data_IF_754546075518
#
_entry.id   IF_754546075518
#
_cell.length_a   1.000
_cell.length_b   1.000
_cell.length_c   1.000
_cell.angle_alpha   90.00
_cell.angle_beta   90.00
_cell.angle_gamma   90.00
#
_symmetry.space_group_name_H-M   'P 1'
#
loop_
_entity.id
_entity.type
_entity.pdbx_description
1 polymer ?
#
# COMPACT_ATOMS: atom_id res chain seq x y z
N UNK A 1 3.39 -6.54 -12.70
CA UNK A 1 3.68 -4.77 -12.44
C UNK A 1 4.27 -4.57 -14.22
N UNK A 2 3.30 -4.76 -15.04
CA UNK A 2 3.76 -4.59 -16.36
C UNK A 2 3.38 -2.86 -16.52
N UNK A 3 4.54 -2.38 -17.17
CA UNK A 3 4.43 -1.15 -17.02
C UNK A 3 4.50 0.12 -15.93
N UNK A 4 4.40 -0.63 -15.06
CA UNK A 4 4.21 0.38 -13.95
C UNK A 4 6.12 0.70 -13.55
N UNK A 5 6.05 2.28 -12.80
CA UNK A 5 7.73 2.43 -12.35
C UNK A 5 8.09 1.82 -11.70
N UNK A 6 9.68 1.66 -11.87
CA UNK A 6 10.38 0.69 -10.69
C UNK A 6 9.87 1.24 -9.28
N UNK A 7 9.97 2.52 -9.00
CA UNK A 7 10.12 3.13 -7.97
C UNK A 7 8.46 3.92 -7.87
N UNK A 8 7.57 3.56 -6.91
CA UNK A 8 6.32 4.16 -7.49
C UNK A 8 5.59 4.44 -5.39
N UNK A 9 4.88 5.47 -5.08
CA UNK A 9 4.59 5.42 -3.99
C UNK A 9 2.96 5.17 -4.00
N UNK A 10 2.84 4.30 -2.89
CA UNK A 10 1.07 4.29 -2.44
C UNK A 10 0.44 4.45 -1.20
N UNK A 11 -0.18 4.58 -0.97
CA UNK A 11 -1.33 4.53 0.41
C UNK A 11 -0.19 3.37 1.04
N UNK A 12 0.05 3.69 2.52
CA UNK A 12 -0.21 2.12 2.51
C UNK A 12 -0.54 2.12 4.47
N UNK A 13 -1.51 1.15 4.89
CA UNK A 13 -2.00 1.29 6.59
C UNK A 13 -1.77 -0.24 7.01
N UNK A 14 0.06 -0.11 7.49
CA UNK A 14 -0.47 -1.59 8.25
C UNK A 14 0.67 -1.60 10.02
N UNK A 15 -0.10 -2.31 10.43
CA UNK A 15 0.96 -2.64 11.95
C UNK A 15 1.48 -3.81 11.89
N UNK A 16 1.49 -4.85 10.79
CA UNK A 16 2.36 -6.10 10.46
C UNK A 16 2.64 -6.37 9.64
N UNK A 17 3.30 -6.90 9.47
CA UNK A 17 4.38 -7.21 8.42
C UNK A 17 4.88 -9.11 7.64
N UNK A 18 4.57 -9.05 6.76
CA UNK A 18 5.36 -10.53 6.35
C UNK A 18 6.53 -10.52 6.23
N UNK A 19 7.04 -11.07 7.36
CA UNK A 19 8.13 -11.88 7.64
C UNK A 19 9.46 -12.79 6.89
N UNK A 20 8.31 -13.56 6.27
CA UNK A 20 8.59 -14.85 5.87
C UNK A 20 7.58 -15.31 4.81
N UNK A 21 8.28 -15.58 2.91
CA UNK A 21 7.26 -15.87 1.74
C UNK A 21 6.78 -17.36 1.90
N UNK A 22 5.72 -17.42 1.88
CA UNK A 22 5.05 -18.61 1.10
C UNK A 22 6.40 -19.26 0.45
N UNK A 23 6.32 -20.47 0.62
CA UNK A 23 7.28 -21.72 -0.17
C UNK A 23 6.31 -21.54 -2.08
N UNK A 24 7.50 -21.30 -2.64
CA UNK A 24 7.72 -20.50 -3.86
C UNK A 24 7.56 -19.27 -4.18
N UNK A 25 6.76 -18.40 -2.98
CA UNK A 25 6.67 -17.04 -3.28
C UNK A 25 7.88 -15.97 -3.93
N UNK A 26 7.04 -14.78 -4.38
CA UNK A 26 8.19 -13.91 -5.27
C UNK A 26 7.67 -13.13 -4.19
N UNK A 27 8.63 -11.72 -3.82
CA UNK A 27 8.77 -10.47 -3.31
C UNK A 27 8.52 -9.89 -4.63
N UNK A 28 7.31 -8.88 -4.68
CA UNK A 28 7.29 -8.05 -5.84
C UNK A 28 7.53 -6.51 -5.60
N UNK A 29 6.98 -6.11 -4.96
CA UNK A 29 7.80 -4.35 -3.77
C UNK A 29 8.31 -5.15 -2.65
N UNK A 30 9.16 -4.03 -2.46
CA UNK A 30 9.42 -3.76 -1.25
C UNK A 30 9.71 -2.39 -0.95
N UNK A 31 9.87 -1.71 0.72
CA UNK A 31 10.45 -0.64 1.21
C UNK A 31 11.48 -0.39 2.09
N UNK A 32 11.88 0.49 2.63
CA UNK A 32 12.54 0.71 3.77
C UNK A 32 12.26 0.04 5.05
N UNK A 33 11.11 -0.02 5.28
CA UNK A 33 10.28 -0.55 6.71
C UNK A 33 9.31 -2.04 6.72
N UNK A 34 9.31 -2.08 5.39
CA UNK A 34 8.67 -3.51 5.40
C UNK A 34 9.52 -4.44 3.72
N UNK A 35 9.66 -5.24 4.12
CA UNK A 35 10.65 -6.08 3.02
C UNK A 35 9.92 -6.68 2.03
N UNK A 36 8.53 -7.13 2.40
CA UNK A 36 7.82 -7.46 1.30
C UNK A 36 6.33 -6.41 1.81
N UNK A 37 6.19 -6.03 0.35
CA UNK A 37 4.98 -4.59 0.22
C UNK A 37 4.31 -5.70 -0.69
N UNK A 38 4.15 -6.39 -1.14
CA UNK A 38 3.46 -7.32 -2.47
C UNK A 38 4.42 -8.71 -2.61
N UNK A 39 3.45 -9.47 -2.81
CA UNK A 39 3.81 -10.49 -3.41
C UNK A 39 3.08 -11.80 -4.10
N UNK A 40 3.41 -12.44 -4.69
CA UNK A 40 3.09 -13.65 -5.57
C UNK A 40 3.22 -14.84 -5.12
N UNK A 41 2.62 -16.19 -5.14
CA UNK A 41 2.45 -17.51 -4.92
C UNK A 41 1.49 -18.43 -5.55
N UNK A 42 1.50 -19.37 -6.30
CA UNK A 42 0.52 -20.26 -6.20
C UNK A 42 0.49 -21.63 -5.23
N UNK A 43 -0.75 -21.77 -5.05
CA UNK A 43 -1.35 -22.90 -4.54
C UNK A 43 -2.44 -23.64 -5.55
N UNK A 44 -2.32 -25.08 -5.73
CA UNK A 44 -2.94 -25.58 -7.04
C UNK A 44 -2.77 -24.34 -8.05
N UNK A 45 -4.03 -24.75 -8.59
CA UNK A 45 -4.34 -23.64 -9.56
C UNK A 45 -4.44 -22.40 -9.38
N UNK A 46 -4.19 -22.09 -8.61
CA UNK A 46 -4.35 -20.96 -7.95
C UNK A 46 -3.58 -19.24 -7.84
N UNK A 47 -3.59 -18.63 -8.46
CA UNK A 47 -2.33 -17.18 -8.28
C UNK A 47 -3.10 -16.33 -7.72
N UNK A 48 -1.89 -15.88 -6.66
CA UNK A 48 -2.63 -15.45 -5.16
C UNK A 48 -1.39 -13.98 -5.28
N UNK A 49 -2.12 -13.05 -5.04
CA UNK A 49 -1.54 -11.78 -5.00
C UNK A 49 -1.82 -11.15 -3.92
N UNK A 50 -0.59 -10.64 -3.01
CA UNK A 50 -0.97 -9.83 -1.80
C UNK A 50 -0.02 -8.52 -2.16
N UNK A 51 -0.99 -7.55 -1.19
CA UNK A 51 -0.59 -6.50 -1.34
C UNK A 51 -1.09 -5.98 0.19
N UNK A 52 0.10 -5.22 0.50
CA UNK A 52 0.19 -4.67 1.80
C UNK A 52 -0.11 -3.21 1.73
N UNK A 53 0.12 -2.26 0.64
CA UNK A 53 -0.51 -0.78 0.76
C UNK A 53 -1.73 -1.00 -0.77
N UNK A 54 -2.66 -0.07 -0.46
CA UNK A 54 -3.16 0.27 -1.01
C UNK A 54 -3.63 1.34 -2.58
N UNK A 55 -3.43 0.38 -3.40
CA UNK A 55 -2.98 1.12 -4.84
C UNK A 55 -4.74 1.86 -4.97
N UNK A 56 -5.67 1.24 -4.40
CA UNK A 56 -6.85 1.55 -4.51
C UNK A 56 -7.49 3.16 -3.94
N UNK A 57 -6.91 2.97 -3.23
CA UNK A 57 -7.24 3.99 -2.09
C UNK A 57 -6.23 5.35 -2.40
N UNK A 58 -6.93 6.42 -2.39
CA UNK A 58 -6.56 8.05 -2.65
C UNK A 58 -5.85 8.27 -1.59
N UNK A 59 -5.20 9.72 -1.98
CA UNK A 59 -4.44 9.96 -0.73
C UNK A 59 -5.32 11.11 -0.06
N UNK A 60 -5.98 11.50 -0.96
CA UNK A 60 -7.01 12.62 0.01
C UNK A 60 -8.21 11.49 1.01
N UNK A 61 -8.32 10.40 0.51
CA UNK A 61 -9.06 9.48 1.38
C UNK A 61 -8.33 8.40 2.53
N UNK A 62 -7.30 8.75 2.31
CA UNK A 62 -6.15 8.50 3.33
C UNK A 62 -5.87 9.37 4.47
N UNK A 63 -5.97 10.73 3.99
CA UNK A 63 -5.82 11.91 5.18
C UNK A 63 -7.36 12.03 5.97
N UNK A 64 -8.53 11.59 5.24
CA UNK A 64 -9.29 11.18 5.72
C UNK A 64 -9.39 10.48 6.90
N UNK A 65 -9.28 9.05 6.54
CA UNK A 65 -9.14 8.10 7.42
C UNK A 65 -7.85 8.19 8.81
N UNK A 66 -7.07 9.35 8.34
CA UNK A 66 -5.91 9.19 9.76
C UNK A 66 -6.68 10.18 10.66
N UNK A 67 -7.32 11.48 10.04
CA UNK A 67 -8.24 12.36 10.67
C UNK A 67 -9.31 11.43 11.33
N UNK A 68 -10.51 10.65 10.93
CA UNK A 68 -10.99 10.20 11.88
C UNK A 68 -10.98 9.26 12.87
N UNK A 69 -9.26 8.68 12.68
CA UNK A 69 -8.48 7.75 13.48
C UNK A 69 -7.91 8.44 14.38
N UNK A 70 -7.52 9.73 14.47
CA UNK A 70 -6.66 10.42 14.93
C UNK A 70 -6.54 10.29 16.39
N UNK A 71 -7.38 9.89 17.08
CA UNK A 71 -7.09 9.57 18.42
C UNK A 71 -7.06 8.40 18.81
N UNK A 72 -6.93 7.12 18.29
CA UNK A 72 -6.98 5.93 18.45
C UNK A 72 -5.25 5.68 17.58
N UNK A 73 -5.13 6.38 16.87
CA UNK A 73 -3.88 6.47 16.34
C UNK A 73 -2.58 7.21 17.49
N UNK A 74 -2.92 7.83 18.46
CA UNK A 74 -2.27 8.73 19.01
C UNK A 74 -2.04 7.43 20.75
N UNK A 75 -3.52 7.80 20.96
CA UNK A 75 -3.52 6.87 22.35
C UNK A 75 -3.83 5.67 22.40
N UNK A 76 -4.04 4.61 21.21
CA UNK A 76 -4.06 3.35 21.39
C UNK A 76 -2.82 2.51 20.37
N UNK A 77 -3.12 3.06 19.10
CA UNK A 77 -1.66 2.07 18.79
C UNK A 77 -0.47 3.40 18.57
N UNK A 78 -0.49 4.24 19.10
CA UNK A 78 0.48 4.81 19.51
C UNK A 78 1.54 5.25 18.40
N UNK A 79 0.85 4.84 16.80
CA UNK A 79 1.38 5.49 15.81
C UNK A 79 2.35 6.54 15.46
N UNK A 80 1.68 8.01 16.09
CA UNK A 80 2.11 9.36 16.39
C UNK A 80 2.35 9.46 17.83
N UNK A 81 2.90 10.33 18.22
CA UNK A 81 3.56 10.69 19.52
C UNK A 81 2.26 11.49 20.10
N UNK A 82 1.98 12.74 19.38
CA UNK A 82 0.60 13.73 19.13
C UNK A 82 0.01 14.41 18.18
N UNK A 83 -0.73 15.02 18.12
CA UNK A 83 -1.44 15.73 17.15
C UNK A 83 -0.65 16.21 16.33
N UNK A 84 0.33 17.15 16.26
CA UNK A 84 1.59 17.86 15.55
C UNK A 84 1.98 16.83 15.14
N UNK A 85 2.61 15.23 15.23
CA UNK A 85 2.71 14.32 14.31
C UNK A 85 1.83 14.15 12.95
N UNK A 86 0.84 14.01 13.88
CA UNK A 86 -0.51 14.21 13.06
C UNK A 86 -0.33 14.86 11.68
N UNK A 87 -0.62 15.87 12.38
CA UNK A 87 -0.46 17.22 11.22
C UNK A 87 0.68 17.51 10.24
N UNK A 88 1.86 16.85 10.82
CA UNK A 88 3.04 17.11 9.82
C UNK A 88 2.97 16.05 8.62
N UNK A 89 2.10 14.77 9.45
CA UNK A 89 2.57 13.60 8.29
C UNK A 89 1.48 13.67 7.21
N UNK A 90 0.17 14.43 7.80
CA UNK A 90 -1.20 14.91 6.54
C UNK A 90 -0.17 16.27 5.70
N UNK A 91 0.69 16.82 6.24
CA UNK A 91 1.42 17.82 5.51
C UNK A 91 1.86 17.01 4.30
N UNK A 92 3.06 16.22 4.41
CA UNK A 92 3.41 15.33 3.98
C UNK A 92 2.88 14.72 3.37
N UNK A 93 1.95 14.08 3.08
CA UNK A 93 0.37 13.25 1.95
C UNK A 93 -0.02 14.38 0.99
N UNK A 94 -0.17 15.49 1.57
CA UNK A 94 -0.25 16.29 0.70
C UNK A 94 0.56 16.81 -0.22
N UNK A 95 1.51 16.76 -0.42
CA UNK A 95 2.53 16.89 -1.15
C UNK A 95 2.61 15.68 -2.26
N UNK A 96 2.43 14.47 -1.47
CA UNK A 96 2.00 13.27 -2.36
C UNK A 96 0.98 13.69 -3.69
N UNK A 97 0.00 14.17 -2.86
CA UNK A 97 -1.40 14.19 -3.64
C UNK A 97 -1.19 15.17 -5.42
N UNK A 98 0.18 16.20 -5.13
CA UNK A 98 0.54 17.03 -6.59
C UNK A 98 1.39 16.01 -7.37
N UNK A 99 2.18 14.48 -6.80
CA UNK A 99 2.79 14.40 -7.80
C UNK A 99 2.25 12.55 -8.09
N UNK A 100 1.39 12.30 -7.53
CA UNK A 100 0.38 11.19 -7.53
C UNK A 100 -0.28 11.04 -8.79
N UNK A 101 -0.07 9.70 -9.59
CA UNK A 101 -0.89 9.49 -10.54
C UNK A 101 -1.73 8.12 -10.58
N UNK A 102 -3.06 8.60 -11.05
CA UNK A 102 -3.92 7.34 -10.71
C UNK A 102 -3.63 6.24 -11.57
N UNK A 103 -2.88 6.74 -12.88
CA UNK A 103 -3.02 5.41 -13.45
C UNK A 103 -1.44 4.50 -13.37
N UNK A 104 -0.62 5.49 -13.01
CA UNK A 104 0.60 4.18 -12.47
C UNK A 104 -0.03 3.73 -11.22
N UNK A 105 -0.35 4.46 -9.96
CA UNK A 105 -1.48 3.96 -8.80
C UNK A 105 -1.62 2.41 -9.62
N UNK A 106 -2.65 2.34 -10.04
CA UNK A 106 -3.70 1.08 -10.60
C UNK A 106 -3.45 0.05 -11.18
N UNK A 107 -2.02 0.32 -11.84
CA UNK A 107 -1.61 -0.37 -12.52
C UNK A 107 -1.67 -1.80 -12.43
N UNK A 108 -0.91 -2.50 -11.23
CA UNK A 108 -0.62 -3.95 -10.85
C UNK A 108 -2.78 -4.51 -10.83
N UNK A 109 -3.71 -3.60 -10.17
CA UNK A 109 -5.22 -3.89 -9.99
C UNK A 109 -5.49 -4.19 -11.90
N UNK A 110 -5.26 -3.47 -12.24
CA UNK A 110 -5.78 -3.37 -14.14
C UNK A 110 -5.16 -4.86 -14.38
N UNK A 111 -3.92 -4.77 -14.45
CA UNK A 111 -3.25 -5.92 -15.12
C UNK A 111 -3.77 -6.98 -14.50
N UNK A 112 -4.01 -7.57 -13.20
CA UNK A 112 -4.69 -8.91 -12.67
C UNK A 112 -5.86 -8.96 -12.60
N UNK A 113 -6.66 -7.32 -12.96
CA UNK A 113 -8.24 -7.95 -13.75
C UNK A 113 -7.91 -8.70 -15.01
N UNK A 114 -7.28 -7.64 -15.96
CA UNK A 114 -6.95 -7.97 -17.46
C UNK A 114 -6.90 -9.84 -17.43
N UNK A 115 -6.30 -10.11 -16.24
CA UNK A 115 -5.44 -11.49 -16.89
C UNK A 115 -7.13 -12.38 -16.10
N UNK A 116 -7.77 -11.77 -15.21
CA UNK A 116 -9.16 -12.95 -14.93
C UNK A 116 -9.78 -12.86 -16.42
N UNK A 117 -9.92 -11.91 -16.79
CA UNK A 117 -10.60 -12.22 -17.88
C UNK A 117 -10.56 -12.55 -19.10
N UNK A 118 -8.98 -13.13 -18.92
CA UNK A 118 -8.83 -14.00 -20.14
C UNK A 118 -8.84 -15.86 -20.14
N UNK A 119 -9.93 -15.93 -18.63
CA UNK A 119 -10.43 -17.34 -18.70
C UNK A 119 -11.61 -17.74 -19.81
#
# INVERSE_FOLDING_TARGET
>A
YKDKNNNFNSPAFNFDEVIKLPTNGTCLASNRINKVQSLYFEVGKSKIYGLQYHPEITYEKMISLIEFRKNKLIQTRKAFKDEEAVKDHITFIKKEITVSNKTQRMIELKNWLDNINLI
#
